data_IF_511344179102
#
_entry.id   IF_511344179102
#
_cell.length_a   1.000
_cell.length_b   1.000
_cell.length_c   1.000
_cell.angle_alpha   90.00
_cell.angle_beta   90.00
_cell.angle_gamma   90.00
#
_symmetry.space_group_name_H-M   'P 1'
#
loop_
_entity.id
_entity.type
_entity.pdbx_description
1 polymer ?
#
# COMPACT_ATOMS: atom_id res chain seq x y z
N UNK A 1 10.82 -12.48 -27.99
CA UNK A 1 10.22 -11.86 -26.89
C UNK A 1 9.91 -13.12 -25.89
N UNK A 2 10.37 -13.30 -25.08
CA UNK A 2 9.56 -13.79 -24.19
C UNK A 2 8.56 -13.75 -23.29
N UNK A 3 7.51 -14.80 -22.84
CA UNK A 3 6.30 -14.63 -22.33
C UNK A 3 6.89 -14.11 -20.73
N UNK A 4 6.25 -13.31 -20.36
CA UNK A 4 6.77 -12.72 -19.05
C UNK A 4 5.14 -13.68 -18.21
N UNK A 5 6.08 -14.04 -17.40
CA UNK A 5 4.85 -15.55 -16.68
C UNK A 5 4.48 -14.22 -15.74
N UNK A 6 2.73 -14.20 -16.03
CA UNK A 6 1.64 -13.27 -15.90
C UNK A 6 1.74 -13.61 -14.29
N UNK A 7 2.19 -14.70 -13.61
CA UNK A 7 1.83 -15.02 -12.38
C UNK A 7 3.02 -14.26 -11.35
N UNK A 8 4.25 -14.18 -12.00
CA UNK A 8 6.03 -13.82 -11.37
C UNK A 8 5.36 -12.14 -10.87
N UNK A 9 4.14 -11.66 -11.12
CA UNK A 9 4.59 -10.27 -11.32
C UNK A 9 3.14 -9.84 -9.93
N UNK A 10 2.67 -10.91 -9.05
CA UNK A 10 0.92 -9.99 -8.34
C UNK A 10 2.17 -10.85 -7.13
N UNK A 11 1.73 -9.97 -5.95
CA UNK A 11 2.16 -10.17 -4.90
C UNK A 11 0.87 -10.14 -3.90
N UNK A 12 0.50 -11.35 -3.49
CA UNK A 12 -0.76 -11.21 -2.67
C UNK A 12 -0.27 -10.83 -0.76
N UNK A 13 -1.89 -10.86 -0.06
CA UNK A 13 -1.65 -10.74 1.33
C UNK A 13 -0.55 -11.35 1.97
N UNK A 14 -0.53 -12.75 1.76
CA UNK A 14 0.65 -13.08 2.49
C UNK A 14 2.26 -12.78 2.38
N UNK A 15 2.09 -12.29 0.79
CA UNK A 15 4.10 -12.03 0.56
C UNK A 15 3.81 -10.02 1.12
N UNK A 16 2.63 -9.56 1.31
CA UNK A 16 2.86 -8.27 1.70
C UNK A 16 3.20 -8.25 3.32
N UNK A 17 2.54 -9.28 3.68
CA UNK A 17 2.42 -8.79 5.53
C UNK A 17 4.33 -9.82 5.89
N UNK A 18 4.90 -10.63 4.66
CA UNK A 18 6.03 -10.75 5.10
C UNK A 18 7.23 -9.74 4.65
N UNK A 19 6.58 -9.08 3.90
CA UNK A 19 7.42 -8.04 3.31
C UNK A 19 7.30 -6.76 4.26
N UNK A 20 6.41 -6.37 4.61
CA UNK A 20 5.79 -5.00 5.51
C UNK A 20 5.70 -5.19 7.05
N UNK A 21 6.66 -4.45 7.52
CA UNK A 21 6.45 -4.35 9.59
C UNK A 21 5.57 -4.01 9.49
N UNK A 22 4.37 -3.89 8.66
CA UNK A 22 3.37 -2.83 9.57
C UNK A 22 1.99 -3.68 9.64
N UNK A 23 1.23 -3.79 10.39
CA UNK A 23 0.16 -4.98 11.11
C UNK A 23 -1.07 -4.07 11.30
N UNK A 24 -2.40 -4.52 11.60
CA UNK A 24 -3.51 -3.54 11.71
C UNK A 24 -3.37 -3.39 13.18
N UNK A 25 -4.12 -1.48 12.88
CA UNK A 25 -4.86 -1.23 11.70
C UNK A 25 -4.09 -0.49 10.77
N UNK A 26 -2.97 -0.35 10.84
CA UNK A 26 -1.92 0.19 9.82
C UNK A 26 -1.25 -0.65 8.96
N UNK A 27 -1.58 -1.41 8.53
CA UNK A 27 -1.23 -2.11 7.17
C UNK A 27 -2.53 -1.50 6.24
N UNK A 28 -2.01 -0.83 5.05
CA UNK A 28 -2.97 -0.29 3.89
C UNK A 28 -2.75 -0.91 2.39
N UNK A 29 -1.60 -1.97 2.22
CA UNK A 29 -1.84 -2.86 0.91
C UNK A 29 -2.36 -4.16 1.26
N UNK A 30 -3.25 -4.31 0.34
CA UNK A 30 -3.72 -5.81 -0.12
C UNK A 30 -2.92 -6.49 -0.63
N UNK A 31 -2.93 -6.30 -1.66
CA UNK A 31 -2.54 -6.69 -3.02
C UNK A 31 -1.59 -5.82 -3.54
N UNK A 32 -0.29 -6.08 -4.49
CA UNK A 32 0.44 -5.54 -5.68
C UNK A 32 0.68 -6.34 -6.87
N UNK A 33 0.84 -5.60 -8.00
CA UNK A 33 0.92 -5.92 -9.37
C UNK A 33 1.83 -5.36 -10.17
N UNK A 34 1.96 -5.52 -11.15
CA UNK A 34 2.95 -4.33 -12.50
C UNK A 34 4.15 -4.52 -11.59
N UNK A 35 4.98 -5.70 -10.94
CA UNK A 35 6.21 -5.26 -10.06
C UNK A 35 7.34 -5.36 -11.12
N UNK A 36 8.04 -4.50 -11.05
CA UNK A 36 9.07 -4.06 -11.92
C UNK A 36 10.63 -4.06 -10.69
N UNK A 37 11.57 -4.80 -11.00
CA UNK A 37 12.74 -4.53 -9.58
C UNK A 37 13.42 -3.76 -9.96
N UNK A 38 13.31 -2.57 -8.43
CA UNK A 38 13.85 -1.17 -8.79
C UNK A 38 13.48 -0.01 -9.20
N UNK A 39 11.96 -0.29 -9.92
CA UNK A 39 11.63 0.72 -11.03
C UNK A 39 10.04 0.76 -10.42
N UNK A 40 9.06 0.17 -10.65
CA UNK A 40 7.95 0.79 -10.16
C UNK A 40 7.07 -0.69 -9.67
N UNK A 41 5.80 -0.53 -8.95
CA UNK A 41 4.58 -1.10 -8.44
C UNK A 41 3.71 -0.57 -8.52
N UNK A 42 2.36 -1.52 -8.62
CA UNK A 42 1.18 -1.12 -9.08
C UNK A 42 0.27 -1.71 -7.52
N UNK A 43 0.53 -1.00 -6.27
CA UNK A 43 -0.20 -0.90 -4.81
C UNK A 43 -1.63 -1.37 -5.15
N UNK A 44 -2.58 -1.78 -4.26
CA UNK A 44 -3.90 -2.20 -4.42
C UNK A 44 -4.33 -1.88 -2.80
N UNK A 45 -5.19 -1.19 -2.90
CA UNK A 45 -5.64 -0.88 -1.33
C UNK A 45 -7.32 -0.87 -1.46
N UNK A 46 -8.05 -1.65 -1.08
CA UNK A 46 -9.46 -1.61 -1.01
C UNK A 46 -9.82 -1.01 -0.02
N UNK A 47 -10.88 -0.12 -0.27
CA UNK A 47 -11.80 0.87 0.76
C UNK A 47 -12.78 0.02 0.89
N UNK A 48 -13.14 0.17 2.13
CA UNK A 48 -14.62 -0.65 3.03
C UNK A 48 -14.84 0.07 3.99
N UNK A 49 -15.97 0.29 4.40
CA UNK A 49 -17.01 1.20 5.22
C UNK A 49 -16.29 0.61 6.45
N UNK A 50 -15.98 -0.65 6.53
CA UNK A 50 -15.93 -1.62 7.81
C UNK A 50 -14.28 -1.61 8.38
N UNK A 51 -13.63 -0.11 7.90
CA UNK A 51 -12.27 0.34 8.30
C UNK A 51 -12.54 0.96 9.56
N UNK A 52 -11.62 1.19 10.45
CA UNK A 52 -11.51 1.84 12.28
C UNK A 52 -11.45 3.37 12.01
N UNK A 53 -10.85 4.17 11.17
CA UNK A 53 -11.07 5.19 10.68
C UNK A 53 -12.28 5.84 10.26
N UNK A 54 -13.32 5.64 9.39
CA UNK A 54 -14.94 5.46 8.94
C UNK A 54 -15.40 5.84 10.06
N UNK A 55 -15.71 5.55 11.26
CA UNK A 55 -16.90 6.16 12.37
C UNK A 55 -16.14 7.22 12.66
N UNK A 56 -14.72 8.16 12.30
CA UNK A 56 -14.48 9.31 12.98
C UNK A 56 -14.39 10.46 11.41
N UNK A 57 -14.15 10.04 10.63
CA UNK A 57 -13.71 10.59 9.17
C UNK A 57 -14.75 10.30 8.02
N UNK A 58 -15.79 10.75 8.27
CA UNK A 58 -16.89 11.29 8.97
C UNK A 58 -17.86 10.79 9.25
N UNK A 59 -18.88 10.36 10.53
CA UNK A 59 -20.10 10.04 10.50
C UNK A 59 -21.08 10.05 9.64
N UNK A 60 -21.34 11.43 8.99
CA UNK A 60 -21.98 11.62 8.48
C UNK A 60 -22.02 11.41 6.43
N UNK A 61 -20.99 11.42 6.29
CA UNK A 61 -19.62 11.12 5.15
C UNK A 61 -18.25 10.64 5.15
N UNK A 62 -18.73 9.13 5.11
CA UNK A 62 -17.76 8.67 5.29
C UNK A 62 -16.28 8.84 4.09
N UNK A 63 -15.32 9.42 4.35
CA UNK A 63 -14.21 9.46 3.59
C UNK A 63 -12.49 9.17 3.98
N UNK A 64 -11.65 8.32 3.29
CA UNK A 64 -10.68 7.85 3.74
C UNK A 64 -9.88 9.08 3.79
N UNK A 65 -9.07 9.16 5.11
CA UNK A 65 -8.23 10.38 5.08
C UNK A 65 -7.34 10.42 4.24
N UNK A 66 -6.79 11.48 3.98
CA UNK A 66 -5.89 11.81 2.78
C UNK A 66 -4.71 11.30 2.88
N UNK A 67 -4.31 11.59 4.38
CA UNK A 67 -2.82 11.15 4.89
C UNK A 67 -2.93 9.68 4.85
N UNK A 68 -3.64 8.86 4.70
CA UNK A 68 -3.63 7.11 4.64
C UNK A 68 -3.68 6.84 3.65
N UNK A 69 -3.90 7.45 2.07
CA UNK A 69 -3.78 7.45 0.86
C UNK A 69 -2.28 7.62 0.95
N UNK A 70 -1.70 8.90 1.30
CA UNK A 70 0.11 8.59 1.09
C UNK A 70 0.51 7.74 1.44
N UNK A 71 0.31 7.15 3.12
CA UNK A 71 0.71 6.02 3.83
C UNK A 71 0.67 4.60 3.00
N UNK A 72 -0.83 4.69 2.26
CA UNK A 72 -0.84 3.31 1.27
C UNK A 72 0.23 3.18 0.32
N UNK A 73 0.64 4.74 -0.24
CA UNK A 73 1.72 4.87 -1.32
C UNK A 73 2.99 4.58 -0.81
N UNK A 74 3.37 5.06 0.23
CA UNK A 74 4.81 4.43 1.33
C UNK A 74 5.21 3.17 1.35
N UNK A 75 3.47 2.90 1.97
CA UNK A 75 4.27 1.03 2.32
C UNK A 75 3.93 0.57 0.63
N UNK A 76 3.40 0.61 -0.23
CA UNK A 76 3.46 0.51 -1.44
C UNK A 76 5.07 0.54 -1.87
N UNK A 77 5.85 1.34 -1.84
CA UNK A 77 6.99 2.05 -1.74
C UNK A 77 8.13 0.81 -1.05
N UNK A 78 7.69 0.82 -0.06
CA UNK A 78 8.17 0.05 0.85
C UNK A 78 8.18 -1.34 0.54
N UNK A 79 7.36 -1.85 -0.28
CA UNK A 79 7.11 -3.03 -0.45
C UNK A 79 8.18 -3.81 -2.04
N UNK A 80 8.40 -2.40 -2.96
CA UNK A 80 8.94 -2.32 -4.16
C UNK A 80 10.32 -2.74 -3.65
N UNK A 81 10.52 -1.90 -2.78
CA UNK A 81 12.14 -1.85 -2.09
C UNK A 81 12.38 -3.12 -1.45
N UNK A 82 11.77 -3.54 -0.61
CA UNK A 82 11.56 -5.17 -0.30
C UNK A 82 12.24 -6.31 -0.70
N UNK A 83 11.04 -6.23 -1.78
CA UNK A 83 10.57 -7.19 -2.97
C UNK A 83 12.31 -7.13 -3.86
N UNK A 84 12.85 -6.08 -4.14
CA UNK A 84 13.56 -5.50 -5.24
C UNK A 84 15.39 -6.22 -4.84
N UNK A 85 15.10 -5.90 -3.60
CA UNK A 85 16.57 -5.73 -2.61
C UNK A 85 16.41 -7.07 -2.06
N UNK A 86 15.50 -8.13 -1.80
CA UNK A 86 15.43 -9.65 -1.12
C UNK A 86 15.36 -9.43 0.29
N UNK A 87 15.21 -7.94 1.14
CA UNK A 87 15.48 -8.08 2.48
C UNK A 87 14.72 -7.97 3.49
N UNK A 88 15.29 -8.75 4.29
CA UNK A 88 14.17 -9.00 5.81
C UNK A 88 14.00 -7.95 6.32
N UNK A 89 12.76 -7.34 6.47
CA UNK A 89 12.14 -6.62 7.30
C UNK A 89 11.91 -6.64 8.43
N UNK A 90 12.06 -8.13 9.42
CA UNK A 90 12.01 -8.41 10.33
C UNK A 90 12.94 -7.29 11.27
N UNK A 91 12.38 -6.99 12.59
CA UNK A 91 13.16 -6.11 13.33
C UNK A 91 13.99 -4.42 12.75
N UNK A 92 13.51 -4.56 11.99
CA UNK A 92 13.61 -3.16 11.23
C UNK A 92 12.67 -2.01 11.25
N UNK A 93 12.86 -1.13 10.72
CA UNK A 93 11.96 -0.02 10.75
C UNK A 93 12.31 0.44 9.51
N UNK A 94 11.11 0.91 8.77
CA UNK A 94 11.06 1.77 7.34
C UNK A 94 10.77 2.87 7.55
N UNK A 95 11.48 3.62 7.45
CA UNK A 95 11.40 5.37 7.95
C UNK A 95 11.12 6.46 6.90
N UNK A 96 10.12 6.85 6.37
CA UNK A 96 9.00 7.51 5.70
C UNK A 96 9.80 9.21 6.41
N UNK A 97 10.68 10.00 5.16
CA UNK A 97 11.29 11.08 5.62
C UNK A 97 11.42 12.10 4.84
N UNK A 98 10.39 12.01 4.07
CA UNK A 98 9.60 13.55 3.11
C UNK A 98 9.08 13.19 2.14
N UNK A 99 8.05 13.89 1.72
CA UNK A 99 6.93 13.83 0.80
C UNK A 99 7.08 15.54 0.21
N UNK A 100 6.79 15.49 -1.26
CA UNK A 100 6.44 16.64 -1.85
C UNK A 100 5.16 16.76 -2.71
N UNK A 101 4.55 17.67 -3.15
CA UNK A 101 3.96 18.09 -4.68
C UNK A 101 2.44 17.17 -4.33
N UNK A 102 2.27 16.86 -3.19
CA UNK A 102 1.14 15.96 -2.62
C UNK A 102 -0.67 17.02 -3.29
N UNK A 103 -1.04 16.31 -3.81
CA UNK A 103 -2.35 16.82 -4.10
C UNK A 103 -3.45 15.83 -3.77
N UNK A 104 -4.65 16.03 -3.46
CA UNK A 104 -5.81 15.44 -3.65
C UNK A 104 -6.46 15.82 -4.49
N UNK A 105 -7.03 14.81 -4.89
CA UNK A 105 -7.95 15.79 -6.62
C UNK A 105 -9.63 15.27 -6.38
N UNK A 106 -9.86 13.93 -5.63
CA UNK A 106 -11.18 13.81 -5.61
C UNK A 106 -10.93 12.85 -3.82
N UNK A 107 -12.59 12.79 -3.34
CA UNK A 107 -12.12 12.14 -2.23
C UNK A 107 -12.76 10.44 -2.31
N UNK A 108 -11.78 9.53 -1.99
CA UNK A 108 -12.21 8.31 -1.80
C UNK A 108 -12.71 7.61 -0.85
N UNK A 109 -13.98 6.79 -1.03
CA UNK A 109 -14.97 6.17 -0.42
C UNK A 109 -15.13 4.79 -0.56
N UNK A 110 -15.58 4.59 0.64
CA UNK A 110 -16.19 2.60 0.67
C UNK A 110 -16.63 2.58 -0.70
N UNK A 111 -16.26 0.96 -0.95
CA UNK A 111 -16.34 0.48 -2.30
C UNK A 111 -15.24 0.78 -3.46
N UNK A 112 -14.22 1.97 -3.48
CA UNK A 112 -13.68 2.25 -4.37
C UNK A 112 -12.77 1.41 -4.32
#
# INVERSE_FOLDING_TARGET
MSEVSATADRIDYAEVMRRLPHRYPFLLVDRAEDFVPGQSITGIKNVTHNEPFFPGHFPIDPVMPGVLIVESMAQTGALLMSKSLDVAVEGKVIMFMSIDGVRFRKPVRPGD
#
